data_IF_610039050634
#
_entry.id   IF_610039050634
#
_cell.length_a   1.000
_cell.length_b   1.000
_cell.length_c   1.000
_cell.angle_alpha   90.00
_cell.angle_beta   90.00
_cell.angle_gamma   90.00
#
_symmetry.space_group_name_H-M   'P 1'
#
loop_
_entity.id
_entity.type
_entity.pdbx_description
1 polymer ?
#
# COMPACT_ATOMS: atom_id res chain seq x y z
N UNK A 1 -9.89 -15.38 -11.11
CA UNK A 1 -9.27 -15.31 -9.83
C UNK A 1 -10.26 -14.70 -8.80
N UNK A 2 -10.06 -15.15 -7.80
CA UNK A 2 -10.85 -14.49 -6.65
C UNK A 2 -9.98 -13.81 -5.55
N UNK A 3 -8.54 -13.55 -5.74
CA UNK A 3 -6.91 -13.19 -5.01
C UNK A 3 -7.41 -11.93 -4.65
N UNK A 4 -7.95 -11.41 -3.42
CA UNK A 4 -8.18 -10.49 -3.08
C UNK A 4 -6.63 -9.85 -2.79
N UNK A 5 -5.58 -9.86 -3.46
CA UNK A 5 -4.26 -9.67 -3.10
C UNK A 5 -3.70 -8.03 -2.33
N UNK A 6 -4.49 -7.38 -2.70
CA UNK A 6 -5.01 -6.02 -2.40
C UNK A 6 -5.46 -5.46 -0.92
N UNK A 7 -6.28 -6.54 -0.36
CA UNK A 7 -6.92 -6.28 0.75
C UNK A 7 -6.38 -6.89 1.99
N UNK A 8 -5.36 -7.43 2.15
CA UNK A 8 -4.11 -8.05 3.25
C UNK A 8 -4.65 -6.96 4.44
N UNK A 9 -4.85 -7.75 5.60
CA UNK A 9 -4.75 -6.40 7.37
C UNK A 9 -3.71 -5.97 7.22
N UNK A 10 -2.06 -6.98 7.00
CA UNK A 10 -0.89 -6.24 7.08
C UNK A 10 -0.75 -4.70 6.70
N UNK A 11 -1.26 -4.98 4.87
CA UNK A 11 -0.83 -3.78 4.09
C UNK A 11 -2.27 -2.59 4.70
N UNK A 12 -3.52 -3.08 5.40
CA UNK A 12 -4.10 -1.61 5.66
C UNK A 12 -3.39 -1.32 6.94
N UNK A 13 -2.95 -2.21 7.86
CA UNK A 13 -2.36 -1.47 9.24
C UNK A 13 -0.77 -0.62 8.84
N UNK A 14 -0.32 -1.00 7.67
CA UNK A 14 1.08 -0.09 7.34
C UNK A 14 0.72 1.08 6.81
N UNK A 15 -0.66 0.86 5.98
CA UNK A 15 -1.24 1.97 5.71
C UNK A 15 -1.40 3.12 5.98
N UNK A 16 -2.29 2.35 7.29
CA UNK A 16 -2.80 3.44 8.41
C UNK A 16 -2.11 4.02 9.18
N UNK A 17 -0.68 3.33 9.67
CA UNK A 17 0.25 3.44 10.65
C UNK A 17 1.14 4.75 10.46
N UNK A 18 1.43 4.35 9.02
CA UNK A 18 2.60 4.84 8.51
C UNK A 18 1.64 6.39 7.75
N UNK A 19 0.62 6.60 7.19
CA UNK A 19 0.28 7.82 6.46
C UNK A 19 -0.57 8.23 6.90
N UNK A 20 -1.11 7.72 8.23
CA UNK A 20 -2.32 8.62 9.26
C UNK A 20 -2.08 8.64 10.63
N UNK A 21 -1.31 7.73 11.18
CA UNK A 21 -1.22 8.07 12.67
C UNK A 21 -0.55 8.53 13.51
N UNK A 22 0.16 9.68 13.08
CA UNK A 22 0.79 11.25 13.41
C UNK A 22 0.54 12.46 12.80
N UNK A 23 0.52 13.38 13.66
CA UNK A 23 0.36 14.59 12.95
C UNK A 23 1.00 15.31 11.93
N UNK A 24 2.68 14.68 11.46
CA UNK A 24 3.21 14.93 10.48
C UNK A 24 3.32 13.42 9.26
N UNK A 25 2.13 12.63 9.52
CA UNK A 25 2.27 11.61 8.56
C UNK A 25 1.32 12.29 7.00
N UNK A 26 1.44 11.80 6.30
CA UNK A 26 1.50 12.54 5.12
C UNK A 26 -0.30 12.81 4.46
N UNK A 27 -0.66 12.02 5.30
CA UNK A 27 -2.50 11.81 5.44
C UNK A 27 -2.47 13.15 5.91
N UNK A 28 -2.10 13.35 6.76
CA UNK A 28 -2.36 14.48 7.78
C UNK A 28 -1.92 16.13 7.27
N UNK A 29 -0.65 15.68 6.90
CA UNK A 29 -0.16 17.46 5.75
C UNK A 29 -0.73 17.52 4.31
N UNK A 30 -1.36 16.60 3.89
CA UNK A 30 -2.12 16.94 2.58
C UNK A 30 -3.60 16.07 2.47
N UNK A 31 -4.21 16.68 3.39
CA UNK A 31 -5.71 16.17 3.47
C UNK A 31 -6.35 16.38 2.26
N UNK A 32 -6.06 16.90 1.26
CA UNK A 32 -6.48 17.53 0.19
C UNK A 32 -6.31 16.19 -1.08
N UNK A 33 -5.06 15.58 -0.86
CA UNK A 33 -5.26 13.87 -1.68
C UNK A 33 -5.41 12.90 -1.02
N UNK A 34 -5.57 12.51 0.35
CA UNK A 34 -5.79 11.50 1.50
C UNK A 34 -7.44 11.55 1.86
N UNK A 35 -7.68 12.69 2.50
CA UNK A 35 -9.13 12.54 2.78
C UNK A 35 -10.36 11.87 2.29
N UNK A 36 -10.51 11.70 0.66
CA UNK A 36 -11.63 10.86 0.41
C UNK A 36 -10.66 9.71 0.14
N UNK A 37 -9.98 9.25 0.00
CA UNK A 37 -9.46 7.50 -0.03
C UNK A 37 -7.65 7.65 -0.08
N UNK A 38 -7.27 6.63 0.37
CA UNK A 38 -6.23 6.50 0.13
C UNK A 38 -5.59 6.25 -1.49
N UNK A 39 -4.79 7.00 -1.66
CA UNK A 39 -4.02 6.91 -2.85
C UNK A 39 -3.49 5.64 -3.47
N UNK A 40 -3.20 5.71 -4.81
CA UNK A 40 -3.89 4.06 -5.44
C UNK A 40 -1.33 4.07 -5.48
N UNK A 41 -0.75 4.99 -5.60
CA UNK A 41 0.64 4.94 -5.61
C UNK A 41 1.04 5.03 -3.82
N UNK A 42 0.54 5.30 -2.79
CA UNK A 42 0.77 4.97 -1.32
C UNK A 42 0.54 3.33 -0.89
N UNK A 43 -0.45 3.25 -1.67
CA UNK A 43 -0.75 1.48 -0.98
C UNK A 43 0.13 0.69 -2.32
N UNK A 44 0.68 0.94 -3.41
CA UNK A 44 1.64 0.31 -4.05
C UNK A 44 3.12 0.36 -3.17
N UNK A 45 3.29 1.95 -2.80
CA UNK A 45 4.37 1.93 -2.06
C UNK A 45 4.56 1.04 -1.00
N UNK A 46 3.58 1.10 -0.03
CA UNK A 46 3.29 0.28 1.27
C UNK A 46 3.58 -1.33 0.96
N UNK A 47 2.83 -1.51 -0.60
CA UNK A 47 2.77 -3.20 -0.61
C UNK A 47 4.28 -3.55 -1.21
N UNK A 48 5.27 -2.93 -1.64
CA UNK A 48 6.68 -2.81 -2.19
C UNK A 48 7.15 -3.10 -1.05
N UNK A 49 7.42 -1.92 0.27
CA UNK A 49 7.71 -2.23 1.73
C UNK A 49 7.36 -3.69 1.55
N UNK A 50 6.55 -3.78 2.28
CA UNK A 50 5.60 -5.05 2.93
C UNK A 50 6.57 -6.64 2.05
N UNK A 51 6.92 -6.15 0.92
CA UNK A 51 7.15 -7.62 -0.05
C UNK A 51 8.69 -7.18 0.15
N UNK A 52 9.58 -6.33 0.33
CA UNK A 52 10.61 -6.45 0.62
C UNK A 52 11.27 -7.06 1.82
N UNK A 53 10.24 -6.94 2.93
CA UNK A 53 10.16 -7.72 4.10
C UNK A 53 10.39 -8.75 4.25
N UNK A 54 9.74 -8.76 3.35
CA UNK A 54 8.81 -10.50 3.66
C UNK A 54 10.19 -11.54 2.87
N UNK A 55 10.40 -10.95 1.67
CA UNK A 55 11.76 -11.27 0.71
C UNK A 55 12.94 -11.39 1.70
N UNK A 56 13.27 -10.38 2.32
CA UNK A 56 14.67 -10.82 3.32
C UNK A 56 14.41 -11.63 4.28
N UNK A 57 13.24 -11.50 4.73
CA UNK A 57 12.93 -12.30 6.25
C UNK A 57 12.81 -13.90 5.24
N UNK A 58 12.45 -13.93 4.17
CA UNK A 58 12.46 -15.59 3.38
C UNK A 58 14.14 -15.83 3.17
N UNK A 59 14.95 -14.88 3.19
CA UNK A 59 16.26 -15.67 2.78
C UNK A 59 16.97 -15.72 3.89
N UNK A 60 16.77 -14.62 5.43
CA UNK A 60 17.91 -14.37 6.37
C UNK A 60 17.14 -15.55 7.41
N UNK A 61 15.61 -15.75 7.63
CA UNK A 61 15.41 -16.25 8.38
C UNK A 61 15.09 -15.59 9.74
N UNK A 62 15.27 -14.36 9.72
CA UNK A 62 15.30 -13.60 10.99
C UNK A 62 15.07 -12.27 10.88
N UNK A 63 13.99 -11.41 11.64
CA UNK A 63 13.95 -10.32 11.56
C UNK A 63 14.96 -9.06 11.92
N UNK A 64 15.15 -8.49 10.71
CA UNK A 64 16.45 -7.36 10.97
C UNK A 64 15.90 -6.25 9.80
N UNK A 65 16.43 -5.32 10.87
CA UNK A 65 16.44 -3.98 9.45
C UNK A 65 16.72 -3.81 8.20
N UNK A 66 16.24 -3.34 7.33
CA UNK A 66 16.43 -3.66 5.97
C UNK A 66 16.75 -2.42 5.19
N UNK A 67 17.83 -2.36 4.21
CA UNK A 67 18.18 -1.16 3.24
C UNK A 67 17.24 -1.07 2.55
N UNK A 68 16.44 0.17 2.35
CA UNK A 68 15.03 0.05 1.49
C UNK A 68 15.65 1.19 0.17
N UNK A 69 15.79 0.73 -0.53
CA UNK A 69 16.60 1.25 -1.52
C UNK A 69 15.75 1.32 -2.78
N UNK A 70 15.63 2.64 -3.46
CA UNK A 70 14.53 2.70 -5.20
C UNK A 70 15.63 2.06 -5.89
N UNK A 71 16.99 1.88 -6.32
CA UNK A 71 17.44 0.77 -6.98
C UNK A 71 16.79 -0.32 -6.92
N UNK A 72 16.68 -0.94 -6.09
CA UNK A 72 16.64 -2.25 -5.70
C UNK A 72 15.25 -2.65 -5.96
N UNK A 73 14.02 -1.79 -5.48
CA UNK A 73 12.66 -2.07 -5.39
C UNK A 73 11.74 -1.16 -5.98
N UNK A 74 12.15 -0.39 -7.25
CA UNK A 74 11.55 0.69 -8.20
C UNK A 74 10.98 -0.57 -9.10
N UNK A 75 11.21 -1.30 -9.73
CA UNK A 75 10.63 -2.41 -10.62
C UNK A 75 9.34 -3.17 -10.22
N UNK A 76 9.65 -3.37 -8.88
CA UNK A 76 8.01 -3.57 -7.84
C UNK A 76 7.04 -2.81 -7.49
N UNK A 77 7.53 -2.14 -7.57
CA UNK A 77 6.70 -0.31 -7.58
C UNK A 77 6.16 -0.61 -8.99
N UNK A 78 7.00 -0.33 -9.66
CA UNK A 78 6.00 -0.09 -11.53
C UNK A 78 5.33 -1.48 -11.90
N UNK A 79 5.71 -2.64 -11.34
CA UNK A 79 4.51 -4.05 -11.52
C UNK A 79 3.22 -3.21 -10.57
N UNK A 80 3.46 -3.15 -9.63
CA UNK A 80 2.07 -2.98 -8.69
C UNK A 80 1.44 -2.16 -9.50
N UNK A 81 1.83 -0.66 -9.66
CA UNK A 81 1.55 -0.21 -10.50
C UNK A 81 0.55 0.05 -11.83
N UNK A 82 1.34 -1.33 -12.71
CA UNK A 82 0.86 -1.72 -13.71
C UNK A 82 -0.57 -3.11 -13.41
N UNK A 83 -0.81 -3.43 -12.09
CA UNK A 83 -1.42 -4.24 -10.86
C UNK A 83 -2.76 -3.37 -11.19
N UNK A 84 -2.56 -2.15 -10.65
CA UNK A 84 -3.48 -1.19 -10.19
C UNK A 84 -4.25 -0.74 -11.58
N UNK A 85 -3.62 -0.69 -12.91
CA UNK A 85 -3.89 -0.12 -13.70
C UNK A 85 -5.49 -1.38 -14.67
N UNK A 86 -4.79 -2.83 -14.37
CA UNK A 86 -5.40 -3.56 -14.32
C UNK A 86 -6.81 -3.69 -13.70
N UNK A 87 -6.25 -3.51 -12.71
CA UNK A 87 -7.58 -3.72 -11.73
C UNK A 87 -8.63 -2.73 -12.09
N UNK A 88 -8.12 -1.04 -12.19
CA UNK A 88 -8.96 -0.05 -12.71
C UNK A 88 -9.72 -0.65 -14.29
N UNK A 89 -9.25 -1.22 -15.05
CA UNK A 89 -9.71 -1.54 -16.12
C UNK A 89 -11.23 -3.09 -16.10
N UNK A 90 -11.56 -3.09 -15.01
CA UNK A 90 -12.57 -3.99 -14.44
C UNK A 90 -13.51 -3.35 -13.08
N UNK A 91 -14.50 -2.68 -14.03
CA UNK A 91 -15.56 -2.02 -12.95
C UNK A 91 -15.73 -2.44 -11.51
N UNK A 92 -15.90 -4.05 -11.39
CA UNK A 92 -16.39 -4.56 -10.27
C UNK A 92 -14.98 -4.61 -8.98
N UNK A 93 -13.57 -4.55 -9.47
CA UNK A 93 -12.72 -4.91 -9.03
C UNK A 93 -12.05 -3.38 -8.37
N UNK A 94 -12.24 -2.23 -9.40
CA UNK A 94 -12.51 -0.99 -9.44
C UNK A 94 -13.02 -0.04 -8.21
N UNK A 95 -14.46 -0.74 -7.92
CA UNK A 95 -15.29 -0.61 -6.98
C UNK A 95 -15.11 -0.96 -5.65
N UNK A 96 -14.78 -2.78 -5.67
CA UNK A 96 -14.12 -3.06 -4.48
C UNK A 96 -12.97 -2.70 -3.59
N UNK A 97 -11.76 -2.20 -4.70
CA UNK A 97 -10.73 -1.84 -4.32
C UNK A 97 -10.26 -0.27 -3.61
N UNK A 98 -11.10 0.32 -4.49
CA UNK A 98 -12.17 1.82 -4.05
C UNK A 98 -12.60 1.95 -3.14
N UNK A 99 -13.53 0.86 -2.31
CA UNK A 99 -14.28 0.95 -1.20
C UNK A 99 -13.24 0.72 0.51
N UNK A 100 -12.16 -0.34 -0.19
CA UNK A 100 -10.75 -0.89 0.85
C UNK A 100 -10.31 0.83 1.06
N UNK A 101 -9.56 1.46 0.02
CA UNK A 101 -9.18 2.85 -0.18
C UNK A 101 -10.20 3.56 0.72
N UNK A 102 -11.15 3.81 0.64
CA UNK A 102 -11.81 4.65 1.59
C UNK A 102 -11.92 4.53 2.97
N UNK A 103 -12.02 3.39 3.41
CA UNK A 103 -12.40 2.82 4.61
C UNK A 103 -10.78 2.48 5.80
N UNK A 104 -9.97 2.98 4.90
CA UNK A 104 -8.37 2.85 5.10
C UNK A 104 -8.31 4.28 5.80
N UNK A 105 -8.67 5.40 4.40
CA UNK A 105 -8.46 6.51 4.80
C UNK A 105 -9.22 7.13 5.98
N UNK A 106 -10.52 6.55 6.18
CA UNK A 106 -11.68 6.97 7.38
C UNK A 106 -11.22 6.42 8.77
N UNK A 107 -10.54 5.05 8.48
CA UNK A 107 -10.16 4.69 9.68
C UNK A 107 -8.65 4.92 9.88
N UNK A 108 -7.49 5.91 9.08
CA UNK A 108 -6.70 6.61 9.90
C UNK A 108 -6.51 7.89 10.30
N UNK A 109 -8.13 8.02 10.15
CA UNK A 109 -8.31 9.70 10.81
C UNK A 109 -8.87 8.94 12.35
#
# INVERSE_FOLDING_TARGET
GTTRNMASPALAGLVIVFFYATPSALGNLFPEVFVQEVPKPVICLAAMALQAAIDKYAIMGIQQDCQFESSTYSKVFVQLMAIQTKIDGNHKHTALTRALRVSWATTGR
#
